data_IF_021665104849
#
_entry.id   IF_021665104849
#
_cell.length_a   1.000
_cell.length_b   1.000
_cell.length_c   1.000
_cell.angle_alpha   90.00
_cell.angle_beta   90.00
_cell.angle_gamma   90.00
#
_symmetry.space_group_name_H-M   'P 1'
#
loop_
_entity.id
_entity.type
_entity.pdbx_description
1 polymer ?
#
# COMPACT_ATOMS: atom_id res chain seq x y z
N UNK A 1 -9.14 -2.29 84.76
CA UNK A 1 -8.87 -2.01 83.66
C UNK A 1 -8.06 -2.46 83.14
N UNK A 2 -8.50 -4.06 81.94
CA UNK A 2 -7.31 -4.71 81.61
C UNK A 2 -6.80 -4.47 80.61
N UNK A 3 -5.32 -4.06 80.52
CA UNK A 3 -4.75 -3.86 79.32
C UNK A 3 -4.59 -4.51 78.15
N UNK A 4 -5.33 -4.78 77.13
CA UNK A 4 -5.34 -5.61 76.17
C UNK A 4 -3.40 -6.40 75.84
N UNK A 5 -3.13 -7.24 76.08
CA UNK A 5 -1.68 -7.95 75.86
C UNK A 5 -1.45 -7.59 74.24
N UNK A 6 -1.26 -6.98 73.72
CA UNK A 6 -0.37 -6.47 72.76
C UNK A 6 0.71 -7.78 72.05
N UNK A 7 -0.05 -8.76 71.35
CA UNK A 7 0.76 -9.87 70.64
C UNK A 7 1.77 -9.00 69.98
N UNK A 8 3.46 -9.19 70.14
CA UNK A 8 4.33 -8.69 69.10
C UNK A 8 4.16 -9.65 68.20
N UNK A 9 4.44 -9.02 66.64
CA UNK A 9 4.90 -9.59 65.54
C UNK A 9 6.47 -10.58 65.80
N UNK A 10 6.36 -11.61 65.72
CA UNK A 10 7.35 -12.57 65.56
C UNK A 10 8.47 -11.96 64.39
N UNK A 11 9.94 -12.56 64.51
CA UNK A 11 10.99 -12.29 63.22
C UNK A 11 10.28 -13.46 62.00
N UNK A 12 10.11 -14.57 62.78
CA UNK A 12 9.85 -15.57 61.54
C UNK A 12 8.48 -15.09 60.92
N UNK A 13 7.75 -14.45 61.64
CA UNK A 13 6.61 -14.01 60.59
C UNK A 13 6.73 -12.93 59.69
N UNK A 14 7.26 -12.10 59.93
CA UNK A 14 8.13 -11.01 59.49
C UNK A 14 9.12 -11.66 58.26
N UNK A 15 9.66 -12.35 58.11
CA UNK A 15 10.35 -13.04 57.08
C UNK A 15 9.18 -14.18 55.86
N UNK A 16 8.12 -14.67 56.02
CA UNK A 16 6.89 -15.09 55.43
C UNK A 16 6.29 -14.12 55.21
N UNK A 17 6.00 -13.14 55.59
CA UNK A 17 5.52 -11.72 55.20
C UNK A 17 6.08 -11.24 54.28
N UNK A 18 7.30 -10.87 53.98
CA UNK A 18 8.79 -10.75 53.12
C UNK A 18 8.40 -11.76 51.89
N UNK A 19 8.80 -13.22 52.38
CA UNK A 19 8.58 -13.80 51.44
C UNK A 19 7.16 -14.06 50.25
N UNK A 20 6.22 -14.03 51.20
CA UNK A 20 4.54 -13.72 50.20
C UNK A 20 4.81 -12.35 49.60
N UNK A 21 5.40 -11.44 50.00
CA UNK A 21 5.54 -10.28 49.40
C UNK A 21 5.95 -9.93 48.11
N UNK A 22 6.89 -10.88 47.98
CA UNK A 22 8.13 -11.22 46.53
C UNK A 22 7.60 -12.11 46.13
N UNK A 23 6.85 -12.87 45.97
CA UNK A 23 6.22 -13.69 45.52
C UNK A 23 5.15 -12.79 44.96
N UNK A 24 4.33 -12.00 45.29
CA UNK A 24 3.11 -11.74 45.23
C UNK A 24 3.58 -10.41 44.00
N UNK A 25 4.59 -9.66 44.34
CA UNK A 25 5.22 -8.79 43.31
C UNK A 25 5.44 -9.07 42.07
N UNK A 26 6.67 -10.57 42.05
CA UNK A 26 6.58 -10.91 41.16
C UNK A 26 5.76 -11.81 40.16
N UNK A 27 4.67 -12.34 40.57
CA UNK A 27 3.56 -12.30 39.56
C UNK A 27 2.59 -11.33 39.06
N UNK A 28 2.34 -10.19 40.15
CA UNK A 28 2.23 -8.82 39.47
C UNK A 28 2.71 -8.32 38.40
N UNK A 29 4.17 -8.64 38.23
CA UNK A 29 5.00 -8.01 37.14
C UNK A 29 4.95 -9.16 35.80
N UNK A 30 4.48 -9.95 36.21
CA UNK A 30 3.86 -11.38 35.00
C UNK A 30 3.10 -10.72 34.41
N UNK A 31 1.74 -10.57 34.79
CA UNK A 31 0.33 -10.29 34.55
C UNK A 31 0.56 -9.21 33.87
N UNK A 32 1.73 -7.61 34.48
CA UNK A 32 1.72 -6.55 34.15
C UNK A 32 2.11 -6.52 32.30
N UNK A 33 3.39 -7.21 32.51
CA UNK A 33 4.18 -7.68 31.06
C UNK A 33 3.36 -8.15 30.27
N UNK A 34 2.69 -9.57 30.41
CA UNK A 34 1.24 -9.53 29.25
C UNK A 34 0.10 -8.60 29.07
N UNK A 35 -0.43 -7.85 29.85
CA UNK A 35 -0.92 -6.69 29.74
C UNK A 35 -0.63 -5.64 28.84
N UNK A 36 0.57 -5.75 28.39
CA UNK A 36 1.72 -4.34 27.90
C UNK A 36 2.16 -5.13 26.51
N UNK A 37 2.19 -6.42 26.63
CA UNK A 37 2.27 -7.15 25.26
C UNK A 37 1.02 -7.17 24.28
N UNK A 38 -0.15 -7.50 25.47
CA UNK A 38 -1.45 -7.59 24.52
C UNK A 38 -2.15 -6.49 24.47
N UNK A 39 -1.48 -4.77 24.72
CA UNK A 39 -1.87 -4.11 24.61
C UNK A 39 -1.05 -3.35 23.37
N UNK A 40 -0.31 -3.88 23.09
CA UNK A 40 0.67 -3.58 21.97
C UNK A 40 0.09 -4.34 20.70
N UNK A 41 0.17 -5.65 20.93
CA UNK A 41 -0.25 -6.24 20.04
C UNK A 41 -1.61 -5.85 19.46
N UNK A 42 -2.64 -5.24 19.82
CA UNK A 42 -4.29 -4.77 20.04
C UNK A 42 -3.85 -3.50 19.30
N UNK A 43 -2.63 -3.00 19.58
CA UNK A 43 -2.73 -1.29 19.10
C UNK A 43 -2.27 -1.98 17.15
N UNK A 44 -1.28 -2.64 17.57
CA UNK A 44 -0.45 -3.08 16.08
C UNK A 44 -1.53 -3.55 14.87
N UNK A 45 -2.42 -4.50 15.27
CA UNK A 45 -3.48 -4.97 15.12
C UNK A 45 -4.23 -4.03 14.45
N UNK A 46 -5.06 -2.99 15.29
CA UNK A 46 -5.88 -1.72 14.56
C UNK A 46 -5.25 -1.27 13.96
N UNK A 47 -4.01 -0.59 13.77
CA UNK A 47 -3.13 0.22 12.77
C UNK A 47 -3.09 -0.73 11.33
N UNK A 48 -3.05 -2.56 11.30
CA UNK A 48 -3.16 -2.84 10.52
C UNK A 48 -4.17 -2.65 9.53
N UNK A 49 -5.23 -3.06 10.49
CA UNK A 49 -6.84 -2.64 9.75
C UNK A 49 -6.88 -1.66 9.44
N UNK A 50 -6.59 -0.71 10.13
CA UNK A 50 -7.06 0.91 9.38
C UNK A 50 -6.25 1.00 8.05
N UNK A 51 -5.26 0.60 7.63
CA UNK A 51 -4.11 0.73 6.36
C UNK A 51 -5.01 -0.07 5.93
N UNK A 52 -5.61 -1.82 5.89
CA UNK A 52 -6.05 -2.57 5.01
C UNK A 52 -7.12 -1.45 4.17
N UNK A 53 -8.11 -1.46 5.05
CA UNK A 53 -9.50 -0.38 5.12
C UNK A 53 -9.21 0.73 3.69
N UNK A 54 -8.04 1.54 4.58
CA UNK A 54 -7.40 2.54 3.52
C UNK A 54 -7.70 2.23 2.34
N UNK A 55 -6.46 1.30 2.27
CA UNK A 55 -6.27 0.53 0.67
C UNK A 55 -7.42 -0.13 -0.47
N UNK A 56 -8.32 -1.19 0.74
CA UNK A 56 -9.08 -1.64 -0.05
C UNK A 56 -10.59 -0.64 -0.61
N UNK A 57 -10.77 0.21 0.50
CA UNK A 57 -11.65 1.50 -0.17
C UNK A 57 -11.65 2.46 -1.33
N UNK A 58 -9.38 3.10 -0.96
CA UNK A 58 -9.17 3.44 -2.61
C UNK A 58 -9.39 2.59 -3.78
N UNK A 59 -9.00 1.21 -3.40
CA UNK A 59 -9.24 0.37 -4.67
C UNK A 59 -10.31 0.34 -5.16
N UNK A 60 -11.79 0.31 -4.07
CA UNK A 60 -12.72 0.13 -4.64
C UNK A 60 -13.06 1.11 -5.33
N UNK A 61 -12.88 2.05 -5.06
CA UNK A 61 -13.32 3.44 -5.05
C UNK A 61 -12.97 4.19 -6.91
N UNK A 62 -11.51 3.59 -7.01
CA UNK A 62 -10.60 3.68 -8.12
C UNK A 62 -11.25 2.88 -8.96
N UNK A 63 -11.67 1.70 -9.10
CA UNK A 63 -12.68 0.76 -9.92
C UNK A 63 -13.57 0.60 -10.22
N UNK A 64 -14.27 1.14 -9.12
CA UNK A 64 -15.57 1.45 -9.47
C UNK A 64 -15.99 2.75 -11.05
N UNK A 65 -15.31 3.40 -11.18
CA UNK A 65 -14.91 4.49 -12.23
C UNK A 65 -14.11 3.62 -13.50
N UNK A 66 -13.98 2.25 -13.32
CA UNK A 66 -12.80 1.78 -14.78
C UNK A 66 -13.54 1.65 -15.97
N UNK A 67 -12.62 2.39 -16.90
CA UNK A 67 -13.23 2.44 -18.31
C UNK A 67 -12.92 0.80 -18.76
N UNK A 68 -13.68 -0.02 -18.98
CA UNK A 68 -13.44 -1.40 -19.76
C UNK A 68 -13.21 -1.19 -21.00
N UNK A 69 -13.72 -0.39 -21.91
CA UNK A 69 -13.41 0.08 -23.19
C UNK A 69 -12.13 0.63 -23.44
N UNK A 70 -10.96 0.79 -22.48
CA UNK A 70 -9.99 1.80 -22.60
C UNK A 70 -8.64 0.64 -21.99
N UNK A 71 -7.16 0.99 -22.54
CA UNK A 71 -6.19 -0.19 -22.10
C UNK A 71 -6.41 -0.33 -21.13
N UNK A 72 -5.79 -1.32 -20.47
CA UNK A 72 -4.74 -1.58 -19.19
C UNK A 72 -3.76 -2.42 -18.88
N UNK A 73 -2.81 -2.02 -18.36
CA UNK A 73 -1.59 -2.88 -18.40
C UNK A 73 -1.08 -3.33 -16.48
N UNK A 74 -0.85 -4.82 -16.67
CA UNK A 74 -0.07 -5.16 -15.70
C UNK A 74 1.19 -5.15 -16.09
N UNK A 75 1.71 -4.50 -14.90
CA UNK A 75 3.51 -5.17 -15.15
C UNK A 75 4.19 -5.93 -13.75
N UNK A 76 3.85 -7.20 -14.03
CA UNK A 76 4.77 -7.87 -13.08
C UNK A 76 6.13 -7.68 -12.81
N UNK A 77 6.65 -7.58 -11.63
CA UNK A 77 8.04 -7.25 -11.21
C UNK A 77 8.42 -8.53 -9.67
N UNK A 78 9.12 -10.02 -10.05
CA UNK A 78 9.16 -10.74 -9.32
C UNK A 78 10.99 -10.18 -8.78
N UNK A 79 11.33 -10.54 -7.26
CA UNK A 79 12.63 -10.77 -6.67
C UNK A 79 12.85 -12.47 -7.66
N UNK A 80 13.83 -12.79 -8.60
CA UNK A 80 14.46 -14.02 -8.82
C UNK A 80 14.53 -14.81 -7.31
N UNK A 81 15.13 -14.64 -6.65
CA UNK A 81 15.70 -14.77 -5.32
C UNK A 81 14.99 -15.37 -4.38
N UNK A 82 13.75 -14.85 -3.95
CA UNK A 82 12.90 -14.66 -2.82
C UNK A 82 11.61 -14.67 -3.19
N UNK A 83 10.79 -14.74 -4.12
CA UNK A 83 9.54 -14.44 -4.84
C UNK A 83 8.79 -13.26 -4.48
N UNK A 84 9.43 -12.18 -4.00
CA UNK A 84 8.58 -11.46 -3.48
C UNK A 84 8.41 -10.66 -4.75
N UNK A 85 6.95 -10.30 -4.50
CA UNK A 85 6.08 -9.30 -5.91
C UNK A 85 6.19 -7.76 -5.24
N UNK A 86 6.44 -7.18 -6.53
CA UNK A 86 6.41 -5.58 -6.23
C UNK A 86 5.49 -5.06 -7.70
N UNK A 87 4.97 -5.97 -8.45
CA UNK A 87 3.52 -5.76 -9.29
C UNK A 87 3.09 -4.11 -9.70
N UNK A 88 2.67 -4.01 -10.67
CA UNK A 88 1.87 -2.66 -10.81
C UNK A 88 0.81 -2.77 -11.68
N UNK A 89 0.20 -1.65 -11.70
CA UNK A 89 -1.29 -1.93 -12.45
C UNK A 89 -1.24 -0.53 -13.21
N UNK A 90 -1.72 -0.01 -14.03
CA UNK A 90 -2.37 0.75 -14.46
C UNK A 90 -3.52 0.44 -15.63
N UNK A 91 -4.45 1.92 -15.07
CA UNK A 91 -5.65 1.53 -15.74
C UNK A 91 -6.43 2.95 -16.08
N UNK A 92 -7.19 3.28 -16.96
CA UNK A 92 -8.26 4.28 -16.95
C UNK A 92 -9.63 4.64 -16.13
N UNK A 93 -10.03 5.53 -15.49
CA UNK A 93 -10.95 5.48 -14.95
C UNK A 93 -11.67 6.69 -15.48
N UNK A 94 -12.60 6.67 -15.37
CA UNK A 94 -13.65 7.88 -15.17
C UNK A 94 -14.05 8.59 -13.41
N UNK A 95 -14.43 9.74 -13.45
CA UNK A 95 -14.51 9.95 -12.02
C UNK A 95 -14.18 11.75 -11.33
N UNK A 96 -14.68 12.60 -11.24
CA UNK A 96 -14.42 14.10 -10.60
C UNK A 96 -12.84 13.71 -9.86
N UNK A 97 -11.68 13.83 -10.96
CA UNK A 97 -10.59 13.93 -10.54
C UNK A 97 -9.81 15.23 -10.92
N UNK A 98 -9.09 15.85 -9.23
CA UNK A 98 -8.91 17.40 -9.35
C UNK A 98 -7.43 16.80 -8.64
N UNK A 99 -6.50 17.79 -9.30
CA UNK A 99 -4.88 17.81 -9.25
C UNK A 99 -5.11 18.42 -7.11
N UNK A 100 -3.76 18.01 -6.32
CA UNK A 100 -3.44 17.91 -5.02
C UNK A 100 -2.92 19.12 -4.92
N UNK A 101 -1.83 19.77 -6.18
CA UNK A 101 -1.96 20.96 -5.76
C UNK A 101 -2.35 21.64 -6.67
N UNK A 102 -1.42 23.69 -6.27
CA UNK A 102 -2.06 24.64 -7.29
C UNK A 102 -0.75 24.32 -8.35
N UNK A 103 -1.23 24.79 -9.56
CA UNK A 103 0.03 25.21 -10.71
C UNK A 103 -0.21 26.67 -10.94
N UNK A 104 1.16 27.01 -11.23
CA UNK A 104 1.01 28.15 -12.03
C UNK A 104 1.09 28.32 -13.56
N UNK A 105 -0.04 28.72 -13.95
CA UNK A 105 -0.49 29.12 -15.32
C UNK A 105 -0.53 30.41 -15.48
N UNK A 106 0.22 31.13 -16.53
CA UNK A 106 0.56 32.63 -16.45
C UNK A 106 0.61 33.26 -15.56
N UNK A 107 1.31 33.24 -14.43
CA UNK A 107 1.93 33.57 -12.85
C UNK A 107 0.33 33.34 -12.12
N UNK A 108 -0.39 32.44 -12.53
CA UNK A 108 -1.61 32.19 -11.83
C UNK A 108 -1.64 31.26 -11.32
N UNK A 109 -2.35 30.78 -10.07
CA UNK A 109 -2.16 29.22 -9.47
C UNK A 109 -4.04 28.98 -9.94
N UNK A 110 -3.82 27.77 -10.63
CA UNK A 110 -5.04 27.18 -11.01
C UNK A 110 -4.85 25.33 -10.90
N UNK A 111 -6.34 25.18 -10.18
CA UNK A 111 -6.29 23.46 -10.36
C UNK A 111 -7.25 23.13 -11.65
N UNK A 112 -6.49 21.55 -12.07
CA UNK A 112 -6.89 21.45 -12.68
C UNK A 112 -7.54 20.17 -12.69
N UNK A 113 -9.06 20.51 -13.38
CA UNK A 113 -9.61 19.35 -13.01
C UNK A 113 -9.99 18.49 -14.41
N UNK A 114 -10.33 17.16 -14.05
CA UNK A 114 -11.02 16.31 -15.27
C UNK A 114 -11.48 15.16 -14.98
N UNK A 115 -12.73 14.77 -16.08
CA UNK A 115 -13.34 13.23 -15.56
C UNK A 115 -13.16 12.02 -15.66
N UNK A 116 -11.69 12.43 -16.13
CA UNK A 116 -10.94 11.18 -16.44
C UNK A 116 -9.85 11.38 -16.01
N UNK A 117 -9.17 10.28 -15.56
CA UNK A 117 -7.77 9.91 -15.69
C UNK A 117 -7.05 8.42 -15.56
N UNK A 118 -5.94 8.67 -15.60
CA UNK A 118 -4.66 7.31 -15.37
C UNK A 118 -4.90 7.55 -14.38
N UNK A 119 -4.91 6.19 -13.80
CA UNK A 119 -4.54 5.76 -12.28
C UNK A 119 -3.44 3.94 -12.38
N UNK A 120 -1.88 4.67 -11.42
CA UNK A 120 -1.65 3.37 -11.21
C UNK A 120 -1.18 3.15 -9.72
N UNK A 121 -0.97 2.04 -9.92
CA UNK A 121 -0.93 1.57 -8.39
C UNK A 121 0.87 0.71 -8.04
N UNK A 122 1.39 1.24 -7.34
CA UNK A 122 3.06 0.11 -7.51
C UNK A 122 3.46 0.19 -5.94
N UNK A 123 4.51 -0.33 -6.31
CA UNK A 123 5.66 0.07 -4.77
C UNK A 123 6.70 0.81 -5.28
N UNK A 124 7.00 1.44 -4.15
CA UNK A 124 7.76 2.57 -4.29
C UNK A 124 9.25 2.11 -5.08
N UNK A 125 9.99 2.88 -5.86
CA UNK A 125 11.35 2.22 -6.41
C UNK A 125 12.42 2.19 -5.36
N UNK A 126 13.34 1.16 -5.84
CA UNK A 126 15.01 1.34 -5.10
C UNK A 126 15.80 2.80 -5.32
N UNK A 127 15.37 3.36 -6.67
CA UNK A 127 16.49 4.08 -7.22
C UNK A 127 16.86 5.73 -6.95
N UNK A 128 16.04 5.93 -5.61
CA UNK A 128 16.65 7.29 -4.73
C UNK A 128 17.43 6.78 -4.08
N UNK A 129 18.67 7.63 -4.55
CA UNK A 129 19.88 7.20 -3.83
C UNK A 129 19.58 7.10 -2.13
N UNK A 130 19.85 6.37 -1.44
CA UNK A 130 20.02 6.60 0.01
C UNK A 130 18.10 7.14 1.13
N UNK A 131 17.20 7.22 0.52
CA UNK A 131 16.02 7.52 0.90
C UNK A 131 15.08 6.58 1.08
N UNK A 132 14.83 5.39 0.29
CA UNK A 132 13.53 4.24 0.33
C UNK A 132 14.02 3.12 0.21
N UNK A 133 14.01 2.11 1.07
CA UNK A 133 14.53 0.94 0.41
C UNK A 133 13.92 -0.25 -0.64
N UNK A 134 14.81 -0.71 -1.24
CA UNK A 134 13.97 -1.86 -2.11
C UNK A 134 12.82 -2.62 -2.09
N UNK A 135 11.98 -2.40 -3.20
CA UNK A 135 10.60 -2.88 -2.66
C UNK A 135 10.79 -4.59 -2.50
N UNK A 136 11.90 -4.99 -3.36
CA UNK A 136 12.67 -6.71 -3.38
C UNK A 136 13.45 -6.64 -2.22
N UNK A 137 13.76 -5.84 -1.41
CA UNK A 137 14.79 -6.20 -0.36
C UNK A 137 14.30 -7.21 0.86
N UNK A 138 14.74 -8.41 1.20
CA UNK A 138 13.94 -9.15 2.34
C UNK A 138 14.38 -9.11 3.67
N UNK A 139 15.00 -7.66 3.58
CA UNK A 139 14.97 -7.38 5.40
C UNK A 139 13.80 -7.05 6.18
N UNK A 140 13.29 -8.12 7.17
CA UNK A 140 12.09 -7.34 7.33
C UNK A 140 12.28 -5.99 8.25
N UNK A 141 12.62 -5.58 8.26
CA UNK A 141 13.46 -4.28 8.61
C UNK A 141 13.29 -3.17 7.78
N UNK A 142 13.58 -3.27 6.75
CA UNK A 142 12.43 -2.68 5.24
C UNK A 142 11.24 -2.70 5.22
N UNK A 143 10.71 -4.00 5.64
CA UNK A 143 9.57 -3.72 5.61
C UNK A 143 8.50 -2.66 6.02
N UNK A 144 8.72 -2.43 6.96
CA UNK A 144 7.93 -1.21 7.26
C UNK A 144 8.32 0.41 6.67
N UNK A 145 9.68 0.04 5.73
CA UNK A 145 9.99 1.38 5.33
C UNK A 145 9.63 1.59 3.70
N UNK A 146 9.13 0.22 3.26
CA UNK A 146 8.43 0.34 2.18
C UNK A 146 6.61 0.88 1.86
N UNK A 147 6.73 1.65 0.25
CA UNK A 147 5.38 2.33 0.64
C UNK A 147 4.11 1.93 -0.97
N UNK A 148 3.37 1.40 -0.72
CA UNK A 148 2.03 1.15 -1.78
C UNK A 148 1.79 2.58 -2.02
N UNK A 149 1.83 2.76 -3.66
CA UNK A 149 1.61 4.14 -4.19
C UNK A 149 0.05 4.00 -4.91
N UNK A 150 -0.37 5.04 -5.28
CA UNK A 150 -1.48 5.46 -5.85
C UNK A 150 -0.88 6.67 -6.75
N UNK A 151 -0.89 7.12 -7.87
CA UNK A 151 -0.41 7.78 -9.08
C UNK A 151 -1.71 8.11 -9.81
N UNK A 152 -2.20 9.56 -9.69
CA UNK A 152 -3.09 9.39 -10.71
C UNK A 152 -2.68 10.94 -11.47
N UNK A 153 -3.02 10.45 -12.97
CA UNK A 153 -2.68 11.30 -14.23
C UNK A 153 -4.38 11.38 -14.77
N UNK A 154 -4.34 12.69 -14.55
CA UNK A 154 -5.65 14.07 -15.02
C UNK A 154 -5.88 14.15 -16.51
N UNK A 155 -6.39 13.44 -17.06
CA UNK A 155 -7.06 13.87 -18.71
C UNK A 155 -7.32 15.28 -18.56
N UNK A 156 -6.93 16.38 -19.37
CA UNK A 156 -7.42 17.57 -19.49
C UNK A 156 -7.40 18.43 -20.61
N UNK A 157 -8.84 18.98 -21.11
CA UNK A 157 -8.66 19.11 -22.17
C UNK A 157 -8.28 20.49 -22.20
N UNK A 158 -7.68 21.34 -21.07
CA UNK A 158 -6.85 23.05 -20.61
C UNK A 158 -5.48 22.75 -21.53
N UNK A 159 -5.79 23.35 -22.94
CA UNK A 159 -4.51 23.55 -23.84
C UNK A 159 -3.34 24.64 -22.85
N UNK A 160 -4.01 25.37 -22.42
CA UNK A 160 -3.23 26.84 -21.64
C UNK A 160 -2.04 26.26 -21.20
N UNK A 161 -1.91 25.53 -20.46
CA UNK A 161 -0.76 24.51 -19.41
C UNK A 161 0.55 24.11 -20.46
N UNK A 162 0.64 24.47 -21.64
CA UNK A 162 1.85 24.13 -22.52
C UNK A 162 2.89 24.59 -22.14
N UNK A 163 3.80 24.83 -20.91
CA UNK A 163 4.76 24.93 -21.08
C UNK A 163 5.76 23.52 -20.84
N UNK A 164 6.26 23.18 -22.21
CA UNK A 164 6.82 21.69 -22.33
C UNK A 164 7.78 21.38 -21.58
N UNK A 165 8.38 22.84 -21.22
CA UNK A 165 9.79 22.39 -20.34
C UNK A 165 9.61 21.99 -18.95
N UNK A 166 8.41 22.01 -18.30
CA UNK A 166 8.09 22.10 -16.68
C UNK A 166 7.59 20.63 -16.38
N UNK A 167 8.45 19.88 -15.87
CA UNK A 167 8.63 18.61 -15.02
C UNK A 167 7.37 18.34 -14.19
N UNK A 168 6.38 18.83 -14.41
CA UNK A 168 5.56 19.21 -13.16
C UNK A 168 4.34 18.04 -14.02
N UNK A 169 4.27 17.66 -14.96
CA UNK A 169 3.78 16.95 -15.51
C UNK A 169 3.09 15.90 -14.94
N UNK A 170 3.62 15.24 -14.02
CA UNK A 170 3.03 14.09 -13.32
C UNK A 170 1.48 13.77 -12.40
N UNK A 171 0.99 14.62 -12.19
CA UNK A 171 -0.49 14.91 -11.81
C UNK A 171 -1.59 14.93 -13.06
N UNK A 172 -1.11 15.57 -14.07
CA UNK A 172 -1.79 16.22 -15.16
C UNK A 172 -1.08 15.35 -16.92
N UNK A 173 -1.68 15.41 -18.07
CA UNK A 173 -1.30 14.99 -19.18
C UNK A 173 -2.59 16.15 -19.67
N UNK A 174 -2.22 17.07 -20.86
CA UNK A 174 -2.69 17.43 -21.84
C UNK A 174 -2.76 16.89 -23.29
N UNK A 175 -4.11 16.85 -24.01
CA UNK A 175 -4.03 16.91 -25.23
C UNK A 175 -3.40 15.99 -26.03
N UNK A 176 -2.57 15.77 -25.71
CA UNK A 176 -1.71 14.53 -27.06
C UNK A 176 -2.14 13.55 -26.60
N UNK A 177 -3.88 13.70 -27.39
CA UNK A 177 -4.52 12.76 -28.01
C UNK A 177 -4.18 10.84 -27.11
N UNK A 178 -5.22 11.10 -26.49
CA UNK A 178 -6.26 9.43 -26.08
C UNK A 178 -5.43 8.20 -27.07
N UNK A 179 -5.70 8.77 -28.78
CA UNK A 179 -4.67 7.81 -29.57
C UNK A 179 -3.61 7.73 -29.30
N UNK A 180 -3.00 8.87 -29.04
CA UNK A 180 -0.90 8.68 -28.85
C UNK A 180 -0.50 7.56 -27.43
N UNK A 181 -1.31 8.30 -26.36
CA UNK A 181 -1.54 7.19 -24.92
C UNK A 181 -1.90 5.89 -25.32
N UNK A 182 -2.70 5.24 -26.06
CA UNK A 182 -3.28 4.29 -26.49
C UNK A 182 -2.11 3.17 -27.44
N UNK A 183 -1.83 4.75 -28.65
CA UNK A 183 -0.61 3.73 -29.30
C UNK A 183 0.49 3.47 -28.67
N UNK A 184 1.18 4.40 -27.58
CA UNK A 184 2.58 3.89 -27.00
C UNK A 184 2.31 2.76 -26.10
N UNK A 185 1.15 2.61 -25.53
CA UNK A 185 0.79 1.88 -23.98
C UNK A 185 0.69 0.50 -25.12
N UNK A 186 0.31 0.26 -26.22
CA UNK A 186 -0.11 -0.78 -26.97
C UNK A 186 0.68 -0.92 -27.83
N UNK A 187 2.31 -0.39 -28.47
CA UNK A 187 2.90 -0.51 -29.17
C UNK A 187 3.91 -0.90 -28.96
N UNK A 188 4.87 -0.73 -27.71
CA UNK A 188 6.02 -1.71 -27.05
C UNK A 188 6.54 -1.79 -25.58
N UNK A 189 6.64 -2.44 -25.13
CA UNK A 189 6.43 -2.75 -23.74
C UNK A 189 8.37 -2.84 -23.33
N UNK A 190 9.33 -2.66 -24.54
CA UNK A 190 10.62 -1.73 -24.04
C UNK A 190 10.84 -0.81 -24.60
N UNK A 191 10.23 -0.24 -25.02
CA UNK A 191 10.22 1.27 -24.98
C UNK A 191 9.85 2.72 -24.24
N UNK A 192 11.01 3.50 -24.15
CA UNK A 192 10.80 4.63 -23.06
C UNK A 192 9.44 5.63 -22.73
N UNK A 193 8.38 5.26 -23.82
CA UNK A 193 7.50 5.49 -23.49
C UNK A 193 6.49 4.97 -22.44
N UNK A 194 7.12 3.85 -21.66
CA UNK A 194 6.35 3.29 -20.33
C UNK A 194 6.78 3.92 -19.85
N UNK A 195 7.60 5.29 -19.67
CA UNK A 195 7.84 6.37 -18.49
C UNK A 195 6.68 6.76 -17.38
N UNK A 196 5.88 6.42 -18.34
CA UNK A 196 4.61 6.66 -17.42
C UNK A 196 4.29 5.21 -16.33
N UNK A 197 5.04 4.36 -16.49
CA UNK A 197 4.95 3.24 -15.65
C UNK A 197 6.40 3.22 -14.73
N UNK A 198 7.26 3.92 -14.93
CA UNK A 198 8.46 3.80 -14.41
C UNK A 198 7.84 4.42 -13.27
N UNK A 199 8.81 3.69 -11.90
CA UNK A 199 8.00 4.23 -10.85
C UNK A 199 8.56 5.39 -10.71
N UNK A 200 7.63 6.11 -9.45
CA UNK A 200 8.31 7.34 -9.29
C UNK A 200 9.29 7.29 -8.18
N UNK A 201 10.11 8.20 -8.90
CA UNK A 201 11.01 8.37 -7.68
C UNK A 201 11.03 8.84 -6.39
N UNK A 202 10.25 8.26 -5.04
CA UNK A 202 9.58 9.04 -4.25
C UNK A 202 11.20 9.74 -3.82
N UNK A 203 10.62 11.03 -2.49
CA UNK A 203 11.26 11.79 -2.25
C UNK A 203 10.38 12.26 -1.16
N UNK A 204 9.69 11.20 -0.40
CA UNK A 204 9.11 11.55 1.12
C UNK A 204 9.66 12.77 1.89
N UNK A 205 10.76 13.03 1.84
CA UNK A 205 11.05 14.24 2.62
C UNK A 205 10.76 16.08 2.16
N UNK A 206 10.66 15.72 0.56
CA UNK A 206 9.86 17.03 0.30
C UNK A 206 8.60 17.12 0.52
N UNK A 207 7.68 16.49 1.00
CA UNK A 207 6.31 16.43 1.07
C UNK A 207 5.11 16.28 0.02
N UNK A 208 6.21 16.47 -1.49
CA UNK A 208 5.22 16.56 -2.54
C UNK A 208 4.63 15.25 -3.01
N UNK A 209 5.40 14.63 -2.66
CA UNK A 209 4.96 12.63 -3.13
C UNK A 209 4.02 12.34 -1.90
N UNK A 210 4.03 13.00 -0.94
CA UNK A 210 2.64 12.71 0.02
C UNK A 210 1.70 12.04 -0.20
N UNK A 211 0.64 12.92 -1.00
CA UNK A 211 -0.69 12.36 -0.91
C UNK A 211 -0.62 11.17 -2.82
N UNK A 212 0.61 10.97 -2.74
CA UNK A 212 0.29 9.61 -3.46
C UNK A 212 0.71 8.37 -2.77
N UNK A 213 1.00 8.61 -1.49
CA UNK A 213 1.49 7.49 -0.57
C UNK A 213 -0.34 7.16 0.32
N UNK A 214 -0.50 5.72 -0.34
CA UNK A 214 -1.59 4.94 0.22
C UNK A 214 -0.87 4.26 1.36
N UNK A 215 -0.39 3.86 1.40
CA UNK A 215 0.84 2.84 2.81
C UNK A 215 1.73 2.95 3.34
N UNK A 216 2.30 3.28 4.23
CA UNK A 216 3.66 2.49 4.63
C UNK A 216 3.42 1.01 5.17
N UNK A 217 4.76 0.52 5.19
CA UNK A 217 4.74 -1.00 5.32
C UNK A 217 4.03 -2.17 4.21
N UNK A 218 4.16 -2.04 3.32
CA UNK A 218 3.67 -3.28 2.26
C UNK A 218 4.76 -3.32 1.98
N UNK A 219 4.55 -5.28 1.57
CA UNK A 219 5.15 -6.05 1.14
C UNK A 219 4.64 -6.85 0.30
N UNK A 220 5.04 -7.77 -1.64
CA UNK A 220 4.91 -9.00 -1.37
C UNK A 220 3.37 -7.96 -2.36
N UNK A 221 3.48 -6.98 -3.13
CA UNK A 221 2.50 -6.46 -3.52
C UNK A 221 2.24 -7.29 -4.90
N UNK A 222 1.42 -8.22 -4.99
CA UNK A 222 1.09 -8.94 -6.21
C UNK A 222 -0.68 -8.82 -6.55
N UNK A 223 -0.41 -9.24 -8.24
CA UNK A 223 -2.05 -9.21 -8.76
C UNK A 223 -1.81 -10.26 -9.53
N UNK A 224 -2.82 -11.17 -9.48
CA UNK A 224 -3.59 -11.89 -10.03
C UNK A 224 -4.94 -11.81 -10.71
N UNK A 225 -4.90 -12.39 -11.85
CA UNK A 225 -6.46 -11.81 -13.06
C UNK A 225 -7.21 -13.18 -12.66
N UNK A 226 -8.24 -13.49 -12.76
CA UNK A 226 -9.32 -14.31 -12.76
C UNK A 226 -10.02 -14.37 -14.49
N UNK A 227 -9.48 -15.09 -15.16
CA UNK A 227 -9.75 -15.00 -16.38
C UNK A 227 -10.72 -16.12 -17.04
N UNK A 228 -12.06 -14.94 -18.06
CA UNK A 228 -13.48 -16.19 -17.91
C UNK A 228 -12.81 -17.82 -18.59
N UNK A 229 -11.92 -18.26 -19.34
CA UNK A 229 -11.90 -19.47 -20.28
C UNK A 229 -11.25 -20.39 -19.17
N UNK A 230 -10.90 -19.83 -17.86
CA UNK A 230 -10.38 -21.05 -16.93
C UNK A 230 -10.77 -20.84 -15.35
N UNK A 231 -11.95 -19.72 -15.17
CA UNK A 231 -11.80 -19.09 -13.68
C UNK A 231 -12.67 -20.17 -12.85
N UNK A 232 -12.49 -21.50 -13.02
CA UNK A 232 -12.94 -22.53 -12.29
C UNK A 232 -12.34 -23.99 -12.65
N UNK A 233 -11.12 -24.43 -11.50
CA UNK A 233 -10.71 -25.75 -11.54
C UNK A 233 -11.67 -26.74 -11.63
N UNK A 234 -11.06 -27.78 -11.57
CA UNK A 234 -12.53 -29.31 -12.04
C UNK A 234 -13.13 -29.52 -10.10
N UNK A 235 -12.41 -28.95 -9.07
CA UNK A 235 -12.78 -28.70 -7.70
C UNK A 235 -13.54 -27.51 -7.47
N UNK A 236 -14.58 -26.63 -8.68
CA UNK A 236 -15.21 -25.63 -8.29
C UNK A 236 -14.24 -24.49 -7.44
N UNK A 237 -12.63 -24.50 -6.99
CA UNK A 237 -11.96 -23.41 -6.93
C UNK A 237 -11.71 -22.22 -8.26
N UNK A 238 -11.62 -21.14 -7.43
CA UNK A 238 -11.21 -20.09 -8.40
C UNK A 238 -9.72 -20.71 -8.97
N UNK A 239 -9.57 -20.10 -10.25
CA UNK A 239 -8.16 -20.80 -10.93
C UNK A 239 -7.68 -19.02 -10.98
N UNK A 240 -7.10 -18.49 -10.34
CA UNK A 240 -6.10 -17.02 -10.27
C UNK A 240 -4.95 -17.51 -10.95
N UNK A 241 -4.67 -16.85 -12.26
CA UNK A 241 -3.62 -16.67 -12.75
C UNK A 241 -2.49 -15.30 -12.83
N UNK A 242 -0.97 -15.56 -12.92
CA UNK A 242 -0.51 -14.41 -12.77
C UNK A 242 -0.48 -13.50 -14.12
N UNK A 243 -0.67 -12.55 -14.00
CA UNK A 243 -0.26 -11.82 -15.20
C UNK A 243 1.35 -11.97 -15.98
N UNK A 244 1.36 -13.03 -16.93
CA UNK A 244 2.31 -13.81 -17.33
C UNK A 244 2.90 -12.26 -18.13
N UNK A 245 4.61 -12.19 -17.73
CA UNK A 245 5.68 -11.42 -17.49
C UNK A 245 5.06 -10.19 -18.71
N UNK A 246 4.79 -9.03 -18.68
CA UNK A 246 4.15 -7.75 -19.58
C UNK A 246 3.12 -8.23 -20.32
N UNK A 247 1.97 -8.62 -19.66
CA UNK A 247 1.00 -8.61 -19.90
C UNK A 247 0.54 -7.14 -20.33
N UNK A 248 0.22 -6.83 -21.62
CA UNK A 248 -1.21 -6.20 -22.18
C UNK A 248 -2.71 -6.54 -21.99
N UNK A 249 -3.16 -5.95 -20.98
CA UNK A 249 -4.85 -6.56 -20.91
C UNK A 249 -5.73 -5.74 -22.29
N UNK A 250 -5.25 -6.71 -23.35
CA UNK A 250 -6.49 -6.51 -24.46
C UNK A 250 -7.60 -6.89 -24.16
N UNK A 251 -8.05 -7.38 -23.41
CA UNK A 251 -9.65 -7.81 -22.61
C UNK A 251 -9.42 -7.55 -21.11
N UNK A 252 -10.09 -6.53 -20.13
CA UNK A 252 -10.13 -6.69 -18.89
C UNK A 252 -10.41 -8.62 -18.46
N UNK A 253 -9.70 -8.80 -17.22
CA UNK A 253 -10.06 -9.75 -17.06
C UNK A 253 -11.10 -10.18 -16.01
N UNK A 254 -12.18 -11.16 -15.70
CA UNK A 254 -13.44 -10.93 -14.75
C UNK A 254 -13.27 -10.21 -13.38
N UNK A 255 -12.39 -10.23 -12.59
CA UNK A 255 -11.88 -10.10 -11.81
C UNK A 255 -10.34 -9.88 -11.11
N UNK A 256 -9.69 -8.69 -10.22
CA UNK A 256 -8.72 -8.44 -10.17
C UNK A 256 -8.22 -9.43 -8.44
N UNK A 257 -7.18 -9.57 -7.97
CA UNK A 257 -6.70 -10.49 -6.56
C UNK A 257 -5.22 -9.16 -6.36
N UNK A 258 -5.76 -8.85 -5.61
CA UNK A 258 -4.58 -7.62 -5.15
C UNK A 258 -4.13 -8.94 -3.62
N UNK A 259 -2.98 -9.40 -3.30
CA UNK A 259 -2.44 -9.84 -2.33
C UNK A 259 -1.24 -8.95 -1.78
N UNK A 260 -1.26 -8.75 -0.85
CA UNK A 260 -0.06 -7.67 -0.10
C UNK A 260 0.19 -7.92 1.22
N UNK A 261 1.30 -8.54 2.17
CA UNK A 261 1.48 -7.84 3.52
C UNK A 261 1.76 -6.42 3.90
N UNK A 262 0.58 -6.38 4.73
CA UNK A 262 0.72 -5.06 5.87
C UNK A 262 1.97 -4.91 7.15
N UNK A 263 2.67 -4.16 7.14
CA UNK A 263 3.48 -4.29 8.63
C UNK A 263 3.14 -3.14 9.91
N UNK A 264 2.96 -3.38 11.10
CA UNK A 264 2.73 -2.62 11.73
C UNK A 264 3.75 -1.83 12.40
N UNK A 265 3.79 -0.48 12.94
CA UNK A 265 4.52 0.47 13.48
C UNK A 265 5.45 -0.06 14.33
N UNK A 266 4.30 -0.68 15.15
CA UNK A 266 4.46 -1.42 16.58
C UNK A 266 5.36 -2.51 16.52
N UNK A 267 6.30 -2.66 17.64
CA UNK A 267 7.41 -3.66 17.39
C UNK A 267 7.02 -4.88 18.58
N UNK A 268 6.71 -6.31 18.33
CA UNK A 268 6.11 -6.84 19.19
C UNK A 268 7.70 -8.27 19.26
N UNK A 269 8.79 -7.91 20.84
CA UNK A 269 10.10 -8.48 20.36
C UNK A 269 10.94 -8.47 19.58
N UNK A 270 10.86 -7.57 19.35
CA UNK A 270 11.62 -6.66 18.08
C UNK A 270 11.85 -6.44 16.72
N UNK A 271 10.40 -7.12 15.94
CA UNK A 271 10.17 -7.39 14.99
C UNK A 271 8.42 -7.15 14.86
N UNK A 272 8.31 -5.89 13.65
CA UNK A 272 6.96 -5.54 13.32
C UNK A 272 6.22 -6.60 13.24
N UNK A 273 5.07 -6.35 13.95
CA UNK A 273 3.31 -7.62 13.22
C UNK A 273 3.46 -7.17 11.87
N UNK A 274 3.22 -8.61 11.25
CA UNK A 274 2.62 -8.14 9.91
C UNK A 274 1.48 -9.60 9.51
N UNK A 275 0.94 -8.90 8.53
CA UNK A 275 -0.25 -9.75 8.00
C UNK A 275 -0.57 -9.55 6.60
N UNK A 276 -0.89 -10.84 6.24
CA UNK A 276 -1.23 -11.13 4.82
C UNK A 276 -2.49 -10.92 4.08
N UNK A 277 -3.09 -10.35 3.70
CA UNK A 277 -4.34 -10.09 2.88
C UNK A 277 -4.76 -10.25 1.22
N UNK A 278 -5.39 -10.48 1.13
CA UNK A 278 -6.17 -10.39 -0.56
C UNK A 278 -7.24 -9.54 -0.44
N UNK A 279 -7.85 -8.82 -1.37
CA UNK A 279 -9.20 -8.03 -1.67
C UNK A 279 -9.10 -8.28 -3.31
N UNK A 280 -10.55 -8.62 -3.63
CA UNK A 280 -10.94 -9.01 -4.95
C UNK A 280 -11.63 -7.94 -5.25
N UNK A 281 -11.49 -7.43 -6.38
CA UNK A 281 -12.26 -6.10 -7.09
C UNK A 281 -12.83 -7.22 -8.33
N UNK A 282 -13.97 -6.80 -8.40
CA UNK A 282 -15.22 -7.90 -9.68
C UNK A 282 -15.49 -6.91 -10.72
N UNK A 283 -14.77 -6.60 -12.02
CA UNK A 283 -14.99 -6.28 -13.21
C UNK A 283 -15.90 -6.30 -14.38
N UNK A 284 -17.04 -7.37 -14.30
CA UNK A 284 -18.22 -7.40 -14.80
C UNK A 284 -19.09 -6.70 -14.48
N UNK A 285 -19.64 -4.98 -14.41
CA UNK A 285 -20.33 -4.64 -14.27
C UNK A 285 -21.29 -4.38 -15.56
#
# INVERSE_FOLDING_TARGET
>A
MKTPNTKGFTIAELMVAVAIMAIALTAMGWVFKISIDAQRMSAATTEISRKLRAITDQIEADFQGVRVDMPAAIYNKRSTDDGIAADRIWFVANGDFQTTRQYKNNGTDKTVFGNMAQITYAMSEEDVPNKVPNPLSTDPKDGDQKYLLRRQTIFTADTEWADPANTQKTEYIEKASMPWMITNIVSEPNNSGLQSLTRIPLIPSDGNDVPFIIAKGVENFRIEMLNAASAIDPNGALNWADANDNHKIKTYPQALKFSFRLYSKTKINGKPLSKSFSHIVDLQQ
#
